data_IF_823843740156
#
_entry.id   IF_823843740156
#
_cell.length_a   1.000
_cell.length_b   1.000
_cell.length_c   1.000
_cell.angle_alpha   90.00
_cell.angle_beta   90.00
_cell.angle_gamma   90.00
#
_symmetry.space_group_name_H-M   'P 1'
#
loop_
_entity.id
_entity.type
_entity.pdbx_description
1 polymer ?
#
# COMPACT_ATOMS: atom_id res chain seq x y z
N UNK A 1 -1.76 -1.95 15.94
CA UNK A 1 -2.04 -1.01 14.74
C UNK A 1 -1.49 -2.27 13.92
N UNK A 2 -2.49 -1.43 12.86
CA UNK A 2 -2.53 -2.27 11.38
C UNK A 2 -1.54 -2.98 10.77
N UNK A 3 -0.25 -2.62 10.74
CA UNK A 3 0.82 -2.99 10.46
C UNK A 3 1.27 -3.98 11.18
N UNK A 4 1.45 -3.50 12.76
CA UNK A 4 2.29 -4.33 13.44
C UNK A 4 1.11 -5.60 13.74
N UNK A 5 -0.01 -5.66 12.98
CA UNK A 5 -0.76 -6.80 13.37
C UNK A 5 -0.81 -7.93 12.32
N UNK A 6 -0.56 -7.26 11.16
CA UNK A 6 -0.48 -8.14 9.79
C UNK A 6 1.14 -8.20 9.64
N UNK A 7 1.84 -7.96 10.67
CA UNK A 7 3.88 -8.30 10.61
C UNK A 7 3.76 -9.17 11.24
N UNK A 8 2.83 -9.43 12.47
CA UNK A 8 2.67 -10.74 13.96
C UNK A 8 2.26 -11.78 13.01
N UNK A 9 0.70 -11.51 12.37
CA UNK A 9 0.02 -12.69 11.98
C UNK A 9 0.36 -13.77 10.41
N UNK A 10 1.55 -12.60 9.68
CA UNK A 10 2.41 -13.41 8.50
C UNK A 10 3.37 -13.75 9.14
N UNK A 11 4.58 -13.25 10.20
CA UNK A 11 4.99 -14.14 10.38
C UNK A 11 4.42 -15.73 11.22
N UNK A 12 3.48 -15.59 11.94
CA UNK A 12 2.81 -17.02 12.51
C UNK A 12 2.44 -17.80 10.99
N UNK A 13 2.14 -17.03 10.61
CA UNK A 13 1.53 -18.16 9.23
C UNK A 13 2.84 -18.27 8.30
N UNK A 14 3.52 -18.14 7.86
CA UNK A 14 4.13 -18.18 6.85
C UNK A 14 5.53 -18.24 7.24
N UNK A 15 5.91 -17.75 8.63
CA UNK A 15 7.52 -17.25 8.60
C UNK A 15 8.52 -16.42 8.31
N UNK A 16 8.15 -15.55 7.49
CA UNK A 16 8.68 -14.79 6.43
C UNK A 16 8.05 -13.12 6.51
N UNK A 17 8.54 -12.48 5.96
CA UNK A 17 7.90 -11.02 5.87
C UNK A 17 7.02 -11.26 4.43
N UNK A 18 6.67 -10.60 3.93
CA UNK A 18 5.68 -10.50 2.57
C UNK A 18 6.25 -9.91 1.56
N UNK A 19 6.22 -10.33 0.22
CA UNK A 19 6.92 -9.68 -0.73
C UNK A 19 6.59 -8.29 -1.08
N UNK A 20 5.18 -7.94 -0.90
CA UNK A 20 4.55 -6.88 -0.72
C UNK A 20 3.27 -6.66 -0.09
N UNK A 21 2.78 -5.34 0.44
CA UNK A 21 2.17 -4.85 1.27
C UNK A 21 1.07 -4.15 0.35
N UNK A 22 -0.07 -3.91 0.33
CA UNK A 22 -0.96 -3.47 -0.71
C UNK A 22 -2.11 -2.31 -0.11
N UNK A 23 -1.74 -1.33 -0.47
CA UNK A 23 -3.46 -0.76 0.63
C UNK A 23 -4.00 0.40 -0.79
N UNK A 24 -5.09 0.30 -0.35
CA UNK A 24 -6.11 1.42 -1.35
C UNK A 24 -5.77 2.92 -0.66
N UNK A 25 -5.69 3.64 -1.42
CA UNK A 25 -5.04 5.46 -0.70
C UNK A 25 -6.26 6.48 -1.42
N UNK A 26 -7.08 6.77 -0.65
CA UNK A 26 -8.48 7.94 -1.18
C UNK A 26 -7.63 9.39 -0.17
N UNK A 27 -7.39 8.96 1.23
CA UNK A 27 -7.44 10.27 2.42
C UNK A 27 -6.05 9.48 2.89
N UNK A 28 -5.69 8.27 2.27
CA UNK A 28 -4.30 7.87 2.91
C UNK A 28 -3.74 7.19 3.83
N UNK A 29 -5.23 7.19 5.30
CA UNK A 29 -4.70 6.64 6.74
C UNK A 29 -4.95 5.36 6.96
N UNK A 30 -5.29 4.34 6.01
CA UNK A 30 -5.18 3.12 5.61
C UNK A 30 -3.87 2.80 5.43
N UNK A 31 -3.53 3.34 3.89
CA UNK A 31 -1.89 3.10 3.75
C UNK A 31 -0.76 3.20 4.65
N UNK A 32 -0.91 4.44 5.31
CA UNK A 32 -0.04 5.22 6.18
C UNK A 32 -0.07 3.70 7.98
N UNK A 33 -1.50 3.25 7.85
CA UNK A 33 -1.90 2.33 9.02
C UNK A 33 -1.06 1.13 8.94
N UNK A 34 -0.80 0.38 7.76
CA UNK A 34 -0.14 -0.58 7.14
C UNK A 34 1.03 -0.62 6.52
N UNK A 35 1.72 0.75 6.29
CA UNK A 35 2.66 0.71 5.80
C UNK A 35 4.15 1.26 6.68
N UNK A 36 3.52 1.53 7.79
CA UNK A 36 4.60 2.31 8.83
C UNK A 36 5.09 1.27 10.02
N UNK A 37 5.05 -0.15 9.92
CA UNK A 37 5.31 -0.92 10.52
C UNK A 37 6.49 -1.55 9.19
N UNK A 38 6.11 -1.26 7.93
CA UNK A 38 7.19 -1.73 6.90
C UNK A 38 7.86 -1.28 6.17
N UNK A 39 8.17 0.11 6.42
CA UNK A 39 8.82 1.30 5.73
C UNK A 39 10.52 0.91 6.30
N UNK A 40 11.10 0.29 7.42
CA UNK A 40 12.21 -0.27 7.06
C UNK A 40 12.91 -1.33 6.69
N UNK A 41 11.69 -2.45 6.54
CA UNK A 41 11.86 -3.64 5.55
C UNK A 41 12.03 -3.13 4.19
N UNK A 42 13.05 -3.17 4.10
CA UNK A 42 13.57 -2.45 1.86
C UNK A 42 13.00 -3.97 1.07
N UNK A 43 12.94 -5.31 1.80
CA UNK A 43 12.56 -6.30 1.00
C UNK A 43 11.01 -6.51 0.73
N UNK A 44 10.31 -5.59 1.17
CA UNK A 44 8.69 -5.61 1.31
C UNK A 44 8.57 -4.73 0.55
N UNK A 45 7.17 -5.03 -0.49
CA UNK A 45 7.33 -3.36 -1.56
C UNK A 45 5.84 -2.62 -0.75
N UNK A 46 5.94 -1.46 -1.06
CA UNK A 46 4.92 -0.63 -0.26
C UNK A 46 3.82 -0.32 -1.41
N UNK A 47 2.71 -1.07 -1.81
CA UNK A 47 1.81 -0.80 -2.72
C UNK A 47 0.74 0.47 -2.91
N UNK A 48 0.68 1.22 -2.96
CA UNK A 48 -0.42 2.27 -2.89
C UNK A 48 -1.41 2.06 -4.39
N UNK A 49 -2.79 2.05 -3.88
CA UNK A 49 -3.87 1.62 -5.16
C UNK A 49 -4.45 3.21 -5.42
N UNK A 50 -4.56 3.99 -5.62
CA UNK A 50 -5.34 5.06 -6.03
C UNK A 50 -6.35 5.01 -6.55
N UNK A 51 -7.37 5.85 -6.46
CA UNK A 51 -8.73 5.47 -7.61
C UNK A 51 -8.44 6.33 -8.89
N UNK A 52 -8.31 6.00 -9.89
CA UNK A 52 -7.74 6.02 -11.16
C UNK A 52 -8.89 6.71 -12.64
N UNK A 53 -10.17 7.14 -11.77
CA UNK A 53 -11.24 7.73 -12.17
C UNK A 53 -11.15 7.20 -14.10
N UNK A 54 -11.32 8.09 -14.65
CA UNK A 54 -11.77 7.35 -16.38
C UNK A 54 -10.40 6.84 -17.02
N UNK A 55 -9.35 7.04 -16.59
CA UNK A 55 -8.01 6.92 -17.20
C UNK A 55 -7.36 7.98 -16.98
N UNK A 56 -5.97 8.18 -16.86
CA UNK A 56 -4.87 9.08 -17.12
C UNK A 56 -4.98 9.99 -18.04
N UNK A 57 -5.75 9.56 -18.92
CA UNK A 57 -5.88 10.61 -20.35
C UNK A 57 -7.04 11.02 -20.41
N UNK A 58 -7.71 10.84 -19.44
CA UNK A 58 -9.65 11.46 -19.53
C UNK A 58 -9.73 12.64 -18.76
N UNK A 59 -9.90 13.64 -18.76
CA UNK A 59 -10.36 14.94 -17.65
C UNK A 59 -11.67 14.49 -16.82
N UNK A 60 -12.06 13.53 -16.64
CA UNK A 60 -13.14 13.24 -16.34
C UNK A 60 -13.15 12.12 -14.73
N UNK A 61 -14.15 12.89 -14.05
CA UNK A 61 -14.38 12.29 -12.40
C UNK A 61 -15.60 10.85 -12.29
N UNK A 62 -14.88 10.04 -12.73
CA UNK A 62 -15.42 8.80 -12.39
C UNK A 62 -14.46 7.45 -12.55
N UNK A 63 -14.32 7.37 -10.74
CA UNK A 63 -13.10 6.30 -10.17
C UNK A 63 -13.22 4.75 -10.59
N UNK A 64 -12.19 4.70 -11.52
CA UNK A 64 -11.57 3.34 -11.46
C UNK A 64 -10.03 3.15 -10.92
N UNK A 65 -9.82 1.91 -10.64
CA UNK A 65 -8.51 1.59 -9.49
C UNK A 65 -6.93 1.56 -10.15
N UNK A 66 -6.66 2.81 -10.08
CA UNK A 66 -4.88 2.37 -10.51
C UNK A 66 -4.46 1.82 -9.80
N UNK A 67 -3.44 1.20 -9.91
CA UNK A 67 -1.98 0.88 -9.45
C UNK A 67 -1.19 1.63 -9.62
N UNK A 68 -1.07 2.95 -8.64
CA UNK A 68 0.21 4.06 -8.74
C UNK A 68 1.20 2.80 -7.96
N UNK A 69 1.92 2.37 -7.63
CA UNK A 69 3.31 2.15 -7.41
C UNK A 69 4.23 2.91 -7.31
N UNK A 70 3.58 3.76 -6.22
CA UNK A 70 4.15 4.82 -5.94
C UNK A 70 5.41 4.14 -5.21
N UNK A 71 6.45 4.01 -5.40
CA UNK A 71 7.98 3.57 -5.38
C UNK A 71 8.35 5.17 -5.12
N UNK A 72 8.73 5.28 -4.12
CA UNK A 72 9.61 6.33 -3.23
C UNK A 72 8.76 7.31 -2.91
N UNK A 73 8.33 7.15 -1.41
CA UNK A 73 8.08 8.44 -0.55
C UNK A 73 9.38 8.11 0.31
N UNK A 74 10.07 9.32 -0.61
CA UNK A 74 11.13 9.73 0.21
C UNK A 74 11.19 10.84 1.38
N UNK A 75 11.01 10.57 2.30
CA UNK A 75 10.99 11.43 3.87
C UNK A 75 12.23 11.18 4.53
#
# INVERSE_FOLDING_TARGET
>A
MIGEETKSQILDKEGRLPDAVIACVGGGSNAIGMFADFINDASVGLIGVEPGGHGIETASMARRLNMVALASISV
#
